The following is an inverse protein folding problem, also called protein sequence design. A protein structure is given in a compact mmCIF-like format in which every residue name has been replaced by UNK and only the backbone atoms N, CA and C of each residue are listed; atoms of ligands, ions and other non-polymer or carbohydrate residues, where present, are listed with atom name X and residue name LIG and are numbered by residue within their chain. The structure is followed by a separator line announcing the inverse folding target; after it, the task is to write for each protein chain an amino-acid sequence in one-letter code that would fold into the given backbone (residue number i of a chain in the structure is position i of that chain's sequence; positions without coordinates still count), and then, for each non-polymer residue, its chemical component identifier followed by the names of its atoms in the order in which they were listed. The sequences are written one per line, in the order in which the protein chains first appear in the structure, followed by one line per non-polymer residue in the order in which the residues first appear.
data_IF_182954001927
#
_entry.id   IF_182954001927
#
_cell.length_a   1.000
_cell.length_b   1.000
_cell.length_c   1.000
_cell.angle_alpha   90.00
_cell.angle_beta   90.00
_cell.angle_gamma   90.00
#
_symmetry.space_group_name_H-M   'P 1'
#
loop_
_entity.id
_entity.type
_entity.pdbx_description
1 polymer ?
#
# COMPACT_ATOMS: atom_id res chain seq x y z
N UNK A 1 -33.33 -8.42 -0.71
CA UNK A 1 -32.10 -8.39 -0.33
C UNK A 1 -31.56 -9.93 -0.48
N UNK A 2 -30.13 -9.41 -0.90
CA UNK A 2 -29.18 -10.55 -0.92
C UNK A 2 -28.07 -10.79 -0.08
N UNK A 3 -27.62 -11.58 0.77
CA UNK A 3 -26.51 -11.33 1.33
C UNK A 3 -25.29 -12.60 0.74
N UNK A 4 -24.51 -11.61 1.33
CA UNK A 4 -23.23 -12.01 0.63
C UNK A 4 -21.95 -11.77 1.46
N UNK A 5 -21.31 -13.36 1.72
CA UNK A 5 -19.84 -12.79 2.70
C UNK A 5 -19.26 -12.96 2.05
N UNK A 6 -18.11 -11.87 2.21
CA UNK A 6 -16.51 -11.15 1.66
C UNK A 6 -15.82 -12.22 1.17
N UNK A 7 -15.76 -13.19 1.96
CA UNK A 7 -15.33 -14.75 1.27
C UNK A 7 -16.25 -15.43 0.79
N UNK A 8 -16.64 -15.58 -0.69
CA UNK A 8 -17.12 -16.60 -1.39
C UNK A 8 -16.88 -17.42 -2.56
N UNK A 9 -17.28 -18.76 -2.48
CA UNK A 9 -17.21 -18.67 -4.18
C UNK A 9 -17.95 -18.99 -5.09
N UNK A 10 -17.27 -19.36 -6.19
CA UNK A 10 -18.14 -18.68 -7.27
C UNK A 10 -19.41 -19.56 -7.52
N UNK A 11 -19.58 -20.46 -7.22
CA UNK A 11 -20.83 -21.08 -7.24
C UNK A 11 -22.18 -20.51 -6.30
N UNK A 12 -21.80 -20.30 -5.17
CA UNK A 12 -22.47 -19.41 -4.40
C UNK A 12 -23.14 -17.92 -4.49
N UNK A 13 -22.15 -17.46 -5.16
CA UNK A 13 -22.52 -16.33 -5.52
C UNK A 13 -23.23 -15.96 -6.97
N UNK A 14 -22.90 -17.34 -7.87
CA UNK A 14 -23.68 -16.96 -9.61
C UNK A 14 -25.05 -17.95 -8.88
N UNK A 15 -25.33 -19.04 -7.72
CA UNK A 15 -26.84 -18.96 -7.25
C UNK A 15 -27.78 -17.70 -6.88
N UNK A 16 -26.79 -17.21 -6.21
CA UNK A 16 -27.80 -15.78 -5.71
C UNK A 16 -28.36 -14.90 -6.95
N UNK A 17 -27.38 -15.34 -7.96
CA UNK A 17 -27.61 -14.04 -8.89
C UNK A 17 -28.72 -14.23 -10.05
N UNK A 18 -29.09 -15.55 -9.69
CA UNK A 18 -29.70 -16.39 -11.00
C UNK A 18 -31.29 -16.27 -10.92
N UNK A 19 -31.30 -15.46 -9.58
CA UNK A 19 -33.18 -15.17 -8.81
C UNK A 19 -33.44 -13.55 -8.98
N UNK A 20 -32.58 -12.85 -9.39
CA UNK A 20 -32.95 -11.33 -10.07
C UNK A 20 -34.17 -11.22 -11.24
N UNK A 21 -34.81 -10.16 -10.46
CA UNK A 21 -35.84 -10.00 -10.92
C UNK A 21 -36.93 -8.36 -10.96
N UNK A 22 -35.66 -8.01 -10.56
CA UNK A 22 -35.78 -6.21 -10.43
C UNK A 22 -34.53 -5.72 -11.47
N UNK A 23 -35.30 -3.65 -11.34
CA UNK A 23 -33.80 -3.03 -11.80
C UNK A 23 -32.46 -3.24 -11.13
N UNK A 24 -32.13 -3.10 -9.69
CA UNK A 24 -31.84 -3.47 -8.66
C UNK A 24 -31.69 -3.99 -8.04
N UNK A 25 -30.50 -4.49 -7.48
CA UNK A 25 -30.49 -5.35 -6.45
C UNK A 25 -29.45 -5.17 -5.21
N UNK A 26 -30.66 -4.74 -3.82
CA UNK A 26 -29.63 -4.72 -2.59
C UNK A 26 -29.30 -5.89 -2.00
N UNK A 27 -27.94 -5.48 -2.13
CA UNK A 27 -26.82 -6.60 -1.27
C UNK A 27 -26.64 -6.47 -0.07
N UNK A 28 -26.65 -7.10 1.17
CA UNK A 28 -25.69 -7.14 2.39
C UNK A 28 -24.30 -7.39 2.21
N UNK A 29 -23.05 -6.90 2.82
CA UNK A 29 -21.67 -7.62 2.96
C UNK A 29 -21.18 -7.79 4.57
N UNK A 30 -23.18 -8.07 5.33
CA UNK A 30 -22.70 -8.63 6.56
C UNK A 30 -21.78 -9.92 7.13
N UNK A 31 -21.26 -9.86 7.53
CA UNK A 31 -20.56 -11.07 8.51
C UNK A 31 -21.61 -11.86 9.59
N UNK A 32 -21.57 -12.69 10.00
CA UNK A 32 -22.08 -13.50 11.17
C UNK A 32 -21.91 -12.43 12.16
N UNK A 33 -22.95 -12.19 13.18
CA UNK A 33 -23.38 -11.08 14.43
C UNK A 33 -23.17 -9.71 14.00
N UNK A 34 -23.45 -9.52 12.59
CA UNK A 34 -23.98 -8.18 12.41
C UNK A 34 -25.10 -7.92 11.59
N UNK A 35 -26.00 -6.75 12.06
CA UNK A 35 -27.22 -6.75 11.54
C UNK A 35 -27.48 -5.09 11.35
N UNK A 36 -27.92 -5.09 9.93
CA UNK A 36 -27.68 -4.36 8.97
C UNK A 36 -28.84 -3.29 8.76
N UNK A 37 -29.42 -2.02 9.59
CA UNK A 37 -30.76 -1.86 9.11
C UNK A 37 -30.78 -0.67 8.44
N UNK A 38 -31.17 -0.79 7.47
CA UNK A 38 -31.48 0.76 6.75
C UNK A 38 -32.91 1.74 6.92
N UNK A 39 -32.52 2.67 6.85
CA UNK A 39 -33.36 3.66 7.24
C UNK A 39 -34.59 3.76 5.92
N UNK A 40 -35.61 4.29 6.35
CA UNK A 40 -36.78 3.58 5.60
C UNK A 40 -36.75 4.38 4.56
N UNK A 41 -36.21 5.34 3.49
CA UNK A 41 -35.75 5.36 2.55
C UNK A 41 -34.25 5.62 1.55
N UNK A 42 -33.88 4.42 2.55
CA UNK A 42 -32.23 4.03 2.02
C UNK A 42 -32.58 3.38 0.56
N UNK A 43 -33.50 2.47 0.10
CA UNK A 43 -33.36 1.65 -0.74
C UNK A 43 -33.43 2.90 -2.06
N UNK A 44 -34.19 3.55 -1.89
CA UNK A 44 -35.43 4.66 -2.74
C UNK A 44 -34.19 5.26 -3.16
N UNK A 45 -33.53 5.86 -1.88
CA UNK A 45 -32.07 7.27 -1.97
C UNK A 45 -31.19 6.65 -2.81
N UNK A 46 -30.67 5.22 -2.85
CA UNK A 46 -29.75 4.85 -3.51
C UNK A 46 -29.72 4.41 -4.73
N UNK A 47 -31.09 4.24 -5.33
CA UNK A 47 -31.68 3.95 -6.80
C UNK A 47 -31.92 5.12 -7.12
N UNK A 48 -32.17 6.27 -6.61
CA UNK A 48 -32.39 7.79 -7.34
C UNK A 48 -30.64 8.13 -7.60
N UNK A 49 -29.62 7.74 -6.62
CA UNK A 49 -28.44 8.13 -6.89
C UNK A 49 -28.18 7.40 -8.42
N UNK A 50 -28.10 5.83 -7.96
CA UNK A 50 -27.85 4.99 -9.16
C UNK A 50 -28.06 5.26 -10.74
N UNK A 51 -29.49 5.84 -10.95
CA UNK A 51 -30.54 5.97 -12.13
C UNK A 51 -29.61 7.55 -12.49
N UNK A 52 -29.02 9.04 -11.35
CA UNK A 52 -28.96 9.90 -12.06
C UNK A 52 -27.38 9.80 -12.71
N UNK A 53 -26.96 9.14 -11.75
CA UNK A 53 -25.27 8.65 -12.45
C UNK A 53 -24.96 7.46 -13.01
N UNK A 54 -25.88 6.45 -13.82
CA UNK A 54 -25.88 5.33 -14.57
C UNK A 54 -25.27 4.48 -13.69
N UNK A 55 -24.29 4.56 -12.06
CA UNK A 55 -23.92 3.45 -10.99
C UNK A 55 -24.37 2.48 -11.91
N UNK A 56 -22.53 1.38 -11.75
CA UNK A 56 -22.91 -0.45 -11.82
C UNK A 56 -23.55 -0.79 -10.35
N UNK A 57 -22.76 0.35 -9.67
CA UNK A 57 -23.06 -0.12 -7.74
C UNK A 57 -22.51 1.06 -7.27
N UNK A 58 -23.74 1.25 -6.22
CA UNK A 58 -23.81 2.06 -5.26
C UNK A 58 -23.71 1.63 -4.06
N UNK A 59 -22.91 2.52 -3.25
CA UNK A 59 -22.87 1.56 -1.69
C UNK A 59 -22.76 3.21 -0.85
N UNK A 60 -22.66 3.12 0.38
CA UNK A 60 -22.86 4.56 1.35
C UNK A 60 -22.08 4.26 2.54
N UNK A 61 -22.26 5.67 3.34
CA UNK A 61 -21.72 6.05 4.64
C UNK A 61 -23.03 4.93 5.09
N UNK A 62 -22.72 4.80 6.73
CA UNK A 62 -23.56 4.44 7.75
C UNK A 62 -23.20 5.03 8.95
N UNK A 63 -23.73 4.41 10.13
CA UNK A 63 -23.76 4.65 11.37
C UNK A 63 -23.22 3.71 12.16
N UNK A 64 -22.45 3.40 12.89
CA UNK A 64 -22.12 2.46 13.87
C UNK A 64 -22.62 2.66 14.92
N UNK A 65 -23.58 1.73 15.48
CA UNK A 65 -24.34 1.43 16.50
C UNK A 65 -23.24 1.47 17.97
N UNK A 66 -22.81 1.87 18.78
CA UNK A 66 -22.05 2.12 19.88
C UNK A 66 -22.92 1.01 21.29
N UNK A 67 -22.59 0.59 22.51
CA UNK A 67 -22.45 -0.58 23.19
C UNK A 67 -23.60 0.52 24.04
N UNK A 68 -23.20 1.89 24.23
CA UNK A 68 -23.89 2.70 24.80
C UNK A 68 -25.59 3.10 24.13
N UNK A 69 -25.42 2.80 22.95
CA UNK A 69 -26.35 3.39 22.45
C UNK A 69 -26.31 4.60 20.99
N UNK A 70 -25.38 4.94 21.66
CA UNK A 70 -25.01 5.99 20.60
C UNK A 70 -24.67 5.96 19.15
N UNK A 71 -24.83 6.73 17.99
CA UNK A 71 -24.38 6.52 17.24
C UNK A 71 -22.94 7.29 16.61
N UNK A 72 -21.57 6.53 15.92
CA UNK A 72 -21.17 7.32 15.38
C UNK A 72 -20.92 7.12 13.73
N UNK A 73 -20.46 8.28 13.13
CA UNK A 73 -21.02 8.06 11.53
C UNK A 73 -18.98 7.64 11.00
N UNK A 74 -19.52 6.17 10.46
CA UNK A 74 -18.74 5.98 9.71
C UNK A 74 -18.69 6.13 8.06
N UNK A 75 -17.52 7.13 7.70
CA UNK A 75 -17.51 7.36 6.53
C UNK A 75 -16.65 6.80 6.18
N UNK A 76 -16.95 6.96 4.42
CA UNK A 76 -16.36 5.65 3.47
C UNK A 76 -15.69 6.81 2.73
N UNK A 77 -15.01 6.24 1.70
CA UNK A 77 -14.13 6.87 0.87
C UNK A 77 -14.68 6.92 -0.73
N UNK A 78 -14.32 7.44 -1.61
CA UNK A 78 -14.86 7.44 -3.44
C UNK A 78 -13.62 5.98 -3.51
N UNK A 79 -14.40 5.57 -4.47
CA UNK A 79 -14.11 4.12 -5.19
C UNK A 79 -12.87 4.47 -6.54
N UNK A 80 -12.13 5.05 -6.23
CA UNK A 80 -10.97 5.70 -7.82
C UNK A 80 -10.52 4.20 -8.65
N UNK A 81 -10.48 4.56 -9.85
CA UNK A 81 -9.90 2.99 -10.36
C UNK A 81 -8.71 2.40 -9.97
N UNK A 82 -8.11 3.26 -9.17
CA UNK A 82 -6.70 2.30 -8.60
C UNK A 82 -7.20 1.63 -7.27
N UNK A 83 -8.45 1.36 -7.10
CA UNK A 83 -9.03 1.36 -5.26
C UNK A 83 -8.83 -0.28 -5.80
N UNK A 84 -7.47 -0.97 -6.12
CA UNK A 84 -7.60 -2.26 -6.54
C UNK A 84 -7.49 -2.91 -5.57
N UNK A 85 -6.98 -2.79 -3.93
CA UNK A 85 -7.06 -3.53 -2.91
C UNK A 85 -8.16 -4.08 -2.65
N UNK A 86 -7.86 -5.36 -1.98
CA UNK A 86 -8.77 -6.69 -1.65
C UNK A 86 -9.97 -6.22 -0.58
N UNK A 87 -9.18 -5.00 0.19
CA UNK A 87 -9.46 -4.58 2.11
C UNK A 87 -10.28 -3.42 1.30
N UNK A 88 -10.68 -3.09 0.43
CA UNK A 88 -11.29 -1.64 0.03
C UNK A 88 -12.80 -1.69 0.72
N UNK A 89 -13.17 -0.84 1.77
CA UNK A 89 -14.27 -0.80 2.50
C UNK A 89 -15.32 -0.05 1.47
N UNK A 90 -16.65 -1.02 1.29
CA UNK A 90 -17.85 -0.30 0.50
C UNK A 90 -19.01 -0.65 1.66
N UNK A 91 -18.61 -0.45 3.01
CA UNK A 91 -19.90 -0.79 3.56
C UNK A 91 -20.72 -2.10 3.95
N UNK A 92 -21.57 -1.84 4.45
CA UNK A 92 -22.54 -3.16 4.69
C UNK A 92 -23.42 -3.14 3.75
N UNK A 93 -23.64 -1.82 2.72
CA UNK A 93 -24.86 -1.97 2.10
C UNK A 93 -24.54 -1.68 0.92
N UNK A 94 -25.23 -2.47 -0.57
CA UNK A 94 -24.44 -2.21 -1.75
C UNK A 94 -25.96 -2.35 -2.10
N UNK A 95 -25.85 -0.86 -3.32
CA UNK A 95 -26.94 -1.34 -4.65
C UNK A 95 -26.48 -1.62 -5.91
N UNK A 96 -26.81 -2.52 -6.17
CA UNK A 96 -26.19 -2.55 -7.73
C UNK A 96 -27.16 -3.15 -8.84
N UNK A 97 -27.19 -2.36 -10.00
CA UNK A 97 -27.71 -2.41 -11.08
C UNK A 97 -27.59 -4.48 -11.64
N UNK A 98 -28.40 -4.57 -11.78
CA UNK A 98 -29.00 -6.13 -12.36
C UNK A 98 -28.13 -6.17 -14.11
N UNK A 99 -28.57 -6.00 -14.68
CA UNK A 99 -27.41 -5.96 -16.20
C UNK A 99 -26.36 -6.24 -16.00
N UNK A 100 -25.95 -5.00 -15.22
CA UNK A 100 -24.19 -4.95 -14.48
C UNK A 100 -23.53 -6.39 -13.53
N UNK A 101 -25.18 -6.24 -12.80
CA UNK A 101 -24.23 -7.22 -12.19
C UNK A 101 -24.24 -9.10 -12.62
N UNK A 102 -25.03 -8.97 -13.58
CA UNK A 102 -25.25 -10.25 -14.68
C UNK A 102 -24.13 -10.23 -15.63
N UNK A 103 -23.65 -9.02 -16.43
CA UNK A 103 -22.36 -8.71 -17.07
C UNK A 103 -21.18 -9.31 -16.15
N UNK A 104 -21.28 -8.45 -15.39
CA UNK A 104 -19.75 -8.82 -14.54
C UNK A 104 -19.79 -10.45 -13.81
N UNK A 105 -20.81 -10.79 -13.33
CA UNK A 105 -20.70 -12.31 -13.03
C UNK A 105 -20.64 -12.84 -14.64
N UNK A 106 -20.74 -13.13 -15.74
CA UNK A 106 -20.58 -13.59 -16.42
C UNK A 106 -19.06 -13.36 -17.32
N UNK A 107 -18.03 -12.62 -16.92
CA UNK A 107 -16.77 -11.92 -16.68
C UNK A 107 -16.17 -12.35 -16.21
N UNK A 108 -16.63 -13.32 -14.91
CA UNK A 108 -15.76 -14.13 -14.08
C UNK A 108 -15.55 -15.91 -14.54
N UNK A 109 -14.40 -15.61 -15.49
CA UNK A 109 -14.18 -16.99 -15.61
C UNK A 109 -13.62 -17.90 -14.89
N UNK A 110 -12.63 -17.87 -14.07
CA UNK A 110 -11.86 -18.40 -12.86
C UNK A 110 -13.17 -18.66 -11.75
N UNK A 111 -12.50 -20.11 -11.40
CA UNK A 111 -13.40 -20.85 -10.29
C UNK A 111 -13.07 -20.14 -8.76
N UNK A 112 -13.15 -19.58 -8.24
CA UNK A 112 -13.12 -18.79 -6.91
C UNK A 112 -13.56 -20.04 -5.78
N UNK A 113 -12.99 -20.22 -5.01
CA UNK A 113 -13.23 -20.09 -3.55
C UNK A 113 -13.25 -19.71 -2.33
N UNK A 114 -12.83 -18.19 -2.42
CA UNK A 114 -12.81 -17.11 -2.01
C UNK A 114 -12.80 -15.61 -2.24
N UNK A 115 -12.20 -16.13 -3.77
CA UNK A 115 -11.70 -14.51 -4.43
C UNK A 115 -13.23 -13.52 -5.03
N UNK A 116 -14.60 -14.86 -5.28
CA UNK A 116 -15.60 -14.58 -5.81
C UNK A 116 -15.97 -13.01 -6.01
N UNK A 117 -16.58 -12.63 -4.39
CA UNK A 117 -16.70 -11.02 -4.58
C UNK A 117 -15.57 -10.27 -5.31
N UNK A 118 -14.65 -10.33 -4.94
CA UNK A 118 -13.63 -9.28 -5.13
C UNK A 118 -13.39 -9.39 -7.02
N UNK A 119 -13.54 -10.52 -7.33
CA UNK A 119 -13.18 -10.46 -8.93
C UNK A 119 -14.77 -10.15 -9.59
N UNK A 120 -16.26 -10.03 -8.40
CA UNK A 120 -17.28 -9.31 -9.03
C UNK A 120 -17.56 -7.73 -8.95
N UNK A 121 -17.06 -7.54 -7.89
CA UNK A 121 -16.52 -6.19 -7.63
C UNK A 121 -15.51 -5.41 -8.50
N UNK A 122 -14.80 -5.67 -8.89
CA UNK A 122 -13.68 -5.50 -9.94
C UNK A 122 -14.25 -5.91 -11.19
N UNK A 123 -15.28 -6.75 -11.82
CA UNK A 123 -15.85 -6.60 -12.59
C UNK A 123 -16.93 -5.68 -12.25
N UNK A 124 -18.02 -5.23 -11.94
CA UNK A 124 -18.84 -4.02 -11.92
C UNK A 124 -18.08 -2.89 -12.53
N UNK A 125 -16.88 -2.76 -12.24
CA UNK A 125 -16.69 -0.98 -12.17
C UNK A 125 -15.54 -0.96 -13.39
N UNK A 126 -16.16 -2.52 -14.50
CA UNK A 126 -15.91 -2.21 -15.85
C UNK A 126 -17.41 -1.89 -16.52
N UNK A 127 -18.33 -2.03 -15.82
CA UNK A 127 -19.50 -1.96 -16.19
C UNK A 127 -20.20 -0.40 -16.40
N UNK A 128 -19.86 0.11 -15.26
CA UNK A 128 -20.31 1.67 -15.02
C UNK A 128 -19.41 2.38 -13.91
N UNK A 129 -19.61 3.14 -13.22
CA UNK A 129 -19.27 4.10 -11.88
C UNK A 129 -19.63 3.43 -10.63
N UNK A 130 -18.64 3.56 -9.89
CA UNK A 130 -18.78 2.85 -8.95
C UNK A 130 -19.26 4.01 -8.09
N UNK A 131 -20.52 4.28 -7.37
CA UNK A 131 -20.51 5.28 -6.76
C UNK A 131 -21.16 5.31 -5.40
N UNK A 132 -20.46 5.99 -4.78
CA UNK A 132 -20.10 6.19 -3.32
C UNK A 132 -20.82 7.69 -2.93
N UNK A 133 -22.43 7.16 -2.41
CA UNK A 133 -23.63 8.01 -1.89
C UNK A 133 -22.90 8.44 -0.05
N UNK A 134 -22.51 10.03 0.48
CA UNK A 134 -21.91 9.74 1.22
C UNK A 134 -22.91 10.65 2.18
N UNK A 135 -23.90 9.73 2.24
CA UNK A 135 -25.04 10.00 2.91
C UNK A 135 -25.09 8.77 4.00
N UNK A 136 -25.77 8.85 5.02
CA UNK A 136 -25.47 7.70 6.33
C UNK A 136 -26.80 7.08 5.99
N UNK A 137 -27.23 5.64 5.33
CA UNK A 137 -28.20 5.50 4.93
C UNK A 137 -28.84 4.17 5.86
N UNK A 138 -28.16 3.89 6.49
CA UNK A 138 -28.03 2.60 7.17
C UNK A 138 -27.47 2.45 8.50
N UNK A 139 -27.99 1.77 9.49
CA UNK A 139 -27.50 1.61 10.83
C UNK A 139 -26.65 -0.08 11.17
N UNK A 140 -25.41 -0.22 11.77
CA UNK A 140 -24.78 -1.21 12.09
C UNK A 140 -24.77 -1.53 13.57
N UNK A 141 -25.44 -2.56 13.43
CA UNK A 141 -25.15 -3.10 15.22
C UNK A 141 -24.14 -4.39 15.22
N UNK A 142 -23.60 -4.29 16.05
CA UNK A 142 -22.47 -5.66 16.14
C UNK A 142 -22.21 -6.21 17.43
N UNK A 143 -22.24 -7.38 16.65
CA UNK A 143 -22.00 -8.09 18.47
C UNK A 143 -21.12 -8.30 19.21
N UNK A 144 -20.75 -8.54 20.71
CA UNK A 144 -19.37 -8.15 21.48
C UNK A 144 -18.98 -9.33 20.80
N UNK A 145 -17.28 -8.95 20.15
CA UNK A 145 -16.61 -9.72 19.38
C UNK A 145 -16.71 -9.86 17.37
N UNK A 146 -17.65 -9.23 16.98
CA UNK A 146 -17.43 -9.59 15.68
C UNK A 146 -16.47 -9.21 15.54
N UNK A 147 -16.35 -9.79 14.40
CA UNK A 147 -15.11 -10.33 13.16
C UNK A 147 -15.01 -8.90 12.71
N UNK A 148 -14.03 -8.34 11.82
CA UNK A 148 -13.79 -7.33 11.57
C UNK A 148 -13.75 -7.53 10.31
N UNK A 149 -14.76 -6.44 8.73
CA UNK A 149 -14.46 -7.33 7.89
C UNK A 149 -13.46 -7.49 7.37
N UNK A 150 -12.24 -7.11 7.38
CA UNK A 150 -11.18 -7.64 7.03
C UNK A 150 -10.46 -8.58 7.87
N UNK A 151 -10.70 -9.18 8.60
CA UNK A 151 -9.64 -9.91 9.77
C UNK A 151 -9.43 -10.94 8.78
N UNK A 152 -9.87 -11.47 7.69
CA UNK A 152 -9.60 -12.52 6.52
C UNK A 152 -8.70 -12.22 5.57
N UNK A 153 -8.16 -10.81 5.32
CA UNK A 153 -7.29 -10.23 4.70
C UNK A 153 -5.85 -10.86 5.22
N UNK A 154 -5.99 -11.86 6.41
CA UNK A 154 -4.63 -12.19 6.60
C UNK A 154 -3.74 -12.78 5.86
N UNK A 155 -2.04 -11.71 5.88
CA UNK A 155 -1.58 -12.40 4.77
C UNK A 155 -1.04 -14.15 4.91
N UNK A 156 -1.21 -14.57 5.77
CA UNK A 156 -1.12 -15.64 6.52
C UNK A 156 -1.52 -16.85 5.39
N UNK A 157 -3.26 -16.69 5.20
CA UNK A 157 -3.86 -17.59 4.26
C UNK A 157 -3.89 -17.08 3.16
N UNK A 158 -2.43 -18.35 2.73
CA UNK A 158 -1.74 -18.59 1.54
C UNK A 158 -2.94 -18.55 0.17
N UNK A 159 -3.67 -19.39 0.70
CA UNK A 159 -4.80 -20.09 -0.93
C UNK A 159 -5.69 -18.62 -0.72
N UNK A 160 -6.41 -17.90 -0.07
CA UNK A 160 -6.49 -16.69 -0.04
C UNK A 160 -6.44 -15.59 -0.68
N UNK A 161 -4.43 -15.52 -0.46
CA UNK A 161 -3.63 -14.54 -0.99
C UNK A 161 -3.85 -15.08 -2.30
N UNK A 162 -3.65 -16.03 -2.80
CA UNK A 162 -3.35 -16.43 -4.76
C UNK A 162 -4.96 -16.49 -5.21
N UNK A 163 -6.21 -16.66 -4.82
CA UNK A 163 -7.11 -16.15 -5.28
C UNK A 163 -7.54 -14.58 -5.88
N UNK A 164 -7.07 -14.30 -4.53
CA UNK A 164 -7.26 -12.84 -4.61
C UNK A 164 -5.95 -11.78 -5.76
N UNK A 165 -5.24 -12.43 -6.08
CA UNK A 165 -4.15 -11.89 -6.74
C UNK A 165 -4.29 -12.13 -8.44
N UNK A 166 -5.13 -13.57 -8.37
CA UNK A 166 -5.32 -13.84 -9.90
C UNK A 166 -6.25 -12.59 -9.87
N UNK A 167 -7.78 -12.55 -8.97
CA UNK A 167 -8.67 -11.54 -9.35
C UNK A 167 -8.11 -10.38 -10.57
N UNK A 168 -7.24 -9.73 -9.16
CA UNK A 168 -6.42 -8.43 -9.35
C UNK A 168 -6.18 -8.71 -10.73
N UNK A 169 -4.83 -9.70 -11.39
CA UNK A 169 -4.33 -10.21 -11.92
C UNK A 169 -5.25 -10.13 -13.53
N UNK A 170 -6.42 -10.76 -13.54
CA UNK A 170 -7.40 -10.91 -14.76
C UNK A 170 -7.84 -9.53 -14.71
N UNK A 171 -8.02 -8.36 -13.62
CA UNK A 171 -9.10 -7.44 -13.93
C UNK A 171 -7.80 -6.87 -14.28
N UNK A 172 -6.58 -6.73 -14.41
CA UNK A 172 -5.55 -5.73 -14.56
C UNK A 172 -5.63 -6.11 -16.39
N UNK A 173 -5.54 -7.50 -16.46
CA UNK A 173 -5.40 -7.75 -18.03
C UNK A 173 -6.71 -7.13 -19.01
N UNK A 174 -8.04 -7.39 -18.13
CA UNK A 174 -9.12 -6.94 -18.52
C UNK A 174 -9.47 -5.05 -19.27
N UNK A 175 -8.17 -4.37 -18.23
CA UNK A 175 -8.42 -3.24 -18.48
C UNK A 175 -7.00 -2.45 -19.40
N UNK A 176 -6.31 -3.53 -19.70
CA UNK A 176 -5.16 -3.58 -20.61
C UNK A 176 -3.80 -2.85 -19.68
N UNK A 177 -3.87 -3.25 -18.35
CA UNK A 177 -2.89 -2.53 -17.37
C UNK A 177 -1.86 -3.44 -16.51
N UNK A 178 -1.97 -4.58 -17.37
CA UNK A 178 -1.33 -5.95 -16.60
C UNK A 178 -0.11 -5.64 -17.49
N UNK A 179 1.38 -6.13 -16.78
CA UNK A 179 2.41 -5.93 -17.02
C UNK A 179 3.42 -7.33 -17.29
N UNK A 180 3.37 -7.31 -17.97
CA UNK A 180 4.35 -8.75 -18.06
C UNK A 180 5.79 -9.07 -17.14
N UNK A 181 6.54 -9.96 -16.99
CA UNK A 181 7.76 -10.00 -16.24
C UNK A 181 9.00 -9.51 -17.12
N UNK A 182 9.44 -8.81 -16.39
CA UNK A 182 11.00 -7.96 -17.17
C UNK A 182 12.31 -8.53 -16.80
N UNK A 183 13.17 -8.68 -17.60
CA UNK A 183 14.51 -9.30 -17.48
C UNK A 183 15.59 -8.65 -17.63
N UNK A 184 15.02 -7.10 -18.10
CA UNK A 184 16.47 -6.21 -18.27
C UNK A 184 17.33 -5.93 -16.91
N UNK A 185 18.36 -5.95 -17.11
CA UNK A 185 19.59 -5.38 -16.51
C UNK A 185 19.42 -3.75 -16.46
N UNK A 186 19.81 -3.38 -15.76
CA UNK A 186 19.91 -1.66 -14.82
C UNK A 186 21.18 -1.92 -14.92
N UNK A 187 21.59 -0.41 -16.00
CA UNK A 187 22.89 -0.27 -15.76
C UNK A 187 23.45 1.12 -14.99
N UNK A 188 24.18 0.38 -13.41
CA UNK A 188 24.71 1.01 -12.66
C UNK A 188 25.90 2.54 -13.18
N UNK A 189 26.26 2.76 -14.30
CA UNK A 189 27.11 3.46 -14.69
C UNK A 189 26.72 4.90 -14.16
N UNK A 190 27.81 5.81 -13.94
CA UNK A 190 27.65 6.93 -13.09
C UNK A 190 28.89 7.41 -12.18
N UNK A 191 29.07 8.73 -11.94
CA UNK A 191 30.07 9.19 -10.98
C UNK A 191 28.95 9.51 -9.71
N UNK A 192 29.75 8.62 -8.90
CA UNK A 192 29.07 8.83 -7.47
C UNK A 192 30.31 8.91 -6.06
N UNK A 193 29.99 9.54 -5.22
CA UNK A 193 30.98 9.70 -4.11
C UNK A 193 31.46 8.18 -3.29
N UNK A 194 30.19 7.66 -2.79
CA UNK A 194 30.67 5.99 -2.51
C UNK A 194 29.43 5.09 -2.87
N UNK A 195 29.39 3.88 -2.84
CA UNK A 195 28.80 2.84 -3.08
C UNK A 195 27.47 2.92 -2.75
N UNK A 196 27.18 3.16 -1.32
CA UNK A 196 25.94 3.41 -1.06
C UNK A 196 25.67 4.53 -0.14
N UNK A 197 24.56 5.11 0.26
CA UNK A 197 23.89 5.96 1.16
C UNK A 197 22.60 5.39 2.05
N UNK A 198 22.91 5.80 2.79
CA UNK A 198 22.16 5.38 4.02
C UNK A 198 21.30 6.31 4.38
N UNK A 199 19.85 6.61 4.10
CA UNK A 199 18.88 7.46 3.88
C UNK A 199 18.03 7.35 4.97
N UNK A 200 18.33 8.52 5.75
CA UNK A 200 17.47 8.83 7.15
C UNK A 200 16.75 10.39 7.04
N UNK A 201 15.25 10.15 6.32
CA UNK A 201 14.51 11.43 6.94
C UNK A 201 14.13 11.39 8.36
N UNK A 202 14.46 12.92 9.09
CA UNK A 202 14.04 12.72 10.49
C UNK A 202 13.19 14.36 10.94
N UNK A 203 12.24 14.21 11.67
CA UNK A 203 11.77 15.55 12.38
C UNK A 203 11.39 14.60 13.94
N UNK A 204 11.83 15.38 14.99
CA UNK A 204 11.92 15.68 16.48
C UNK A 204 11.51 13.82 16.70
N UNK A 205 12.65 13.61 16.72
CA UNK A 205 12.91 11.93 16.89
C UNK A 205 14.21 11.89 18.13
N UNK A 206 14.92 13.10 18.63
CA UNK A 206 15.67 12.90 19.39
C UNK A 206 15.98 11.80 20.36
N UNK A 207 15.08 11.01 21.19
CA UNK A 207 14.83 9.73 21.60
C UNK A 207 15.23 8.72 20.60
N UNK A 208 15.16 8.64 19.55
CA UNK A 208 15.52 7.61 18.59
C UNK A 208 16.24 7.60 17.56
N UNK A 209 16.80 8.68 17.48
CA UNK A 209 17.51 9.06 16.08
C UNK A 209 19.55 8.46 16.18
N UNK A 210 19.71 8.59 17.46
CA UNK A 210 21.06 8.10 17.78
C UNK A 210 21.26 6.49 17.43
N UNK A 211 20.54 5.54 17.70
CA UNK A 211 19.95 4.19 17.87
C UNK A 211 20.02 4.15 15.86
N UNK A 212 19.01 4.82 15.49
CA UNK A 212 19.26 4.78 14.09
C UNK A 212 20.55 5.00 13.41
N UNK A 213 21.49 6.10 13.66
CA UNK A 213 22.44 6.66 12.65
C UNK A 213 23.56 5.61 13.34
N UNK A 214 23.46 5.26 14.90
CA UNK A 214 24.51 4.47 15.08
C UNK A 214 24.85 2.50 14.56
N UNK A 215 23.62 2.39 14.31
CA UNK A 215 22.79 1.26 13.81
C UNK A 215 23.37 1.36 11.87
N UNK A 216 23.44 2.28 11.57
CA UNK A 216 23.65 2.69 10.13
C UNK A 216 25.49 2.85 9.65
N UNK A 217 25.81 3.40 10.56
CA UNK A 217 27.68 3.66 10.85
C UNK A 217 28.10 2.46 11.10
N UNK A 218 27.69 1.92 12.13
CA UNK A 218 28.07 0.15 12.17
C UNK A 218 28.60 -0.75 10.92
N UNK A 219 27.86 -0.40 9.76
CA UNK A 219 27.38 -1.68 9.10
C UNK A 219 28.76 -1.84 8.77
N UNK A 220 29.11 -3.14 8.23
CA UNK A 220 30.40 -3.64 8.04
C UNK A 220 30.08 -4.10 6.72
N UNK A 221 31.19 -3.35 5.31
CA UNK A 221 31.03 -3.77 4.29
C UNK A 221 31.95 -3.46 3.07
N UNK A 222 32.76 -4.20 2.53
CA UNK A 222 33.84 -4.29 1.64
C UNK A 222 34.10 -3.20 0.51
N UNK A 223 33.09 -2.20 0.48
CA UNK A 223 32.46 -0.62 -0.25
C UNK A 223 33.03 0.35 0.82
N UNK A 224 32.87 1.65 0.16
CA UNK A 224 32.71 3.10 1.34
C UNK A 224 31.25 3.65 1.12
N UNK A 225 30.52 3.76 2.16
CA UNK A 225 29.10 4.13 2.41
C UNK A 225 29.23 5.55 3.08
N UNK A 226 28.39 6.54 2.99
CA UNK A 226 27.62 7.40 4.12
C UNK A 226 26.39 7.27 4.49
N UNK A 227 26.35 8.06 5.20
CA UNK A 227 24.73 8.17 6.10
C UNK A 227 24.13 9.74 5.59
N UNK A 228 23.48 9.49 5.32
CA UNK A 228 22.53 10.97 4.73
C UNK A 228 21.18 11.00 6.14
N UNK A 229 21.55 12.27 6.95
CA UNK A 229 19.76 12.44 7.48
C UNK A 229 19.53 13.83 7.39
N UNK A 230 18.63 14.03 6.49
CA UNK A 230 17.57 14.91 6.35
C UNK A 230 16.97 15.25 7.42
N UNK A 231 17.19 16.25 8.18
CA UNK A 231 16.67 16.97 9.63
C UNK A 231 15.38 18.02 8.63
N UNK A 232 14.45 17.69 8.80
CA UNK A 232 13.57 18.60 8.54
C UNK A 232 13.13 19.42 9.48
N UNK A 233 13.56 20.29 10.21
CA UNK A 233 13.90 21.83 11.39
C UNK A 233 13.46 20.65 12.42
N UNK A 234 14.34 19.62 12.82
CA UNK A 234 13.79 19.35 14.56
C UNK A 234 13.84 20.34 15.52
N UNK A 235 13.14 20.54 16.38
CA UNK A 235 12.84 21.44 17.31
C UNK A 235 13.05 20.96 19.03
N UNK A 236 13.44 19.63 19.49
CA UNK A 236 13.50 18.85 20.34
C UNK A 236 14.35 18.57 20.54
N UNK A 237 16.23 19.09 20.07
CA UNK A 237 17.42 18.63 20.24
C UNK A 237 18.07 17.49 19.34
N UNK A 238 17.15 16.92 18.61
CA UNK A 238 17.54 16.32 17.46
C UNK A 238 18.94 16.74 16.09
N UNK A 239 18.35 17.85 15.91
CA UNK A 239 19.45 18.71 14.91
C UNK A 239 20.57 18.84 15.79
N UNK A 240 20.78 19.49 17.27
CA UNK A 240 22.25 19.72 18.04
C UNK A 240 22.71 18.13 17.75
N UNK A 241 22.10 16.75 18.31
CA UNK A 241 23.15 15.85 19.00
C UNK A 241 23.41 15.41 17.15
N UNK A 242 23.00 15.56 15.82
CA UNK A 242 23.51 15.25 14.70
C UNK A 242 24.64 15.90 14.43
N UNK A 243 24.68 17.23 14.88
CA UNK A 243 25.63 18.46 14.35
C UNK A 243 26.93 17.94 14.68
N UNK A 244 26.64 17.70 16.11
CA UNK A 244 27.60 17.03 17.26
C UNK A 244 28.22 15.90 16.82
N UNK A 245 27.33 14.80 16.18
CA UNK A 245 28.21 13.47 15.64
C UNK A 245 28.57 13.69 14.68
N UNK A 246 27.99 14.64 13.58
CA UNK A 246 28.61 14.82 12.69
C UNK A 246 29.97 15.47 12.44
N UNK A 247 30.70 16.36 13.66
CA UNK A 247 31.83 16.97 13.61
C UNK A 247 33.02 15.92 13.79
N UNK A 248 31.88 14.10 14.68
CA UNK A 248 32.85 13.59 15.09
C UNK A 248 32.90 12.34 13.86
N UNK A 249 32.23 12.37 13.37
CA UNK A 249 32.53 11.40 12.53
C UNK A 249 31.89 11.56 10.52
N UNK A 250 33.11 11.79 9.98
CA UNK A 250 32.92 12.67 8.55
C UNK A 250 32.02 11.47 7.33
N UNK A 251 31.84 10.65 7.53
CA UNK A 251 30.50 9.67 7.06
C UNK A 251 29.30 9.88 7.37
N UNK A 252 29.13 10.89 8.35
CA UNK A 252 27.90 11.33 8.69
C UNK A 252 27.39 13.14 7.89
N UNK A 253 26.79 12.94 6.84
CA UNK A 253 25.87 13.94 6.06
C UNK A 253 24.75 14.45 6.81
N UNK A 254 24.51 15.72 7.69
CA UNK A 254 23.35 16.06 8.14
C UNK A 254 23.07 17.21 7.41
N UNK A 255 21.92 17.16 6.87
CA UNK A 255 21.46 18.52 5.70
C UNK A 255 19.76 18.59 6.54
N UNK A 256 20.34 20.15 6.97
CA UNK A 256 19.16 20.41 7.06
C UNK A 256 18.35 21.55 5.53
N UNK A 257 17.18 21.06 5.18
CA UNK A 257 16.48 21.48 3.87
C UNK A 257 16.16 23.24 4.42
N UNK A 258 16.73 23.94 3.32
CA UNK A 258 16.88 25.60 2.90
C UNK A 258 15.32 25.67 3.54
N UNK A 259 14.44 25.05 3.02
CA UNK A 259 12.99 25.60 2.78
C UNK A 259 12.46 24.70 3.79
N UNK A 260 11.04 25.16 4.79
CA UNK A 260 10.07 24.45 5.18
C UNK A 260 8.76 23.22 4.00
N UNK A 261 8.54 22.83 5.17
CA UNK A 261 7.48 22.27 4.50
C UNK A 261 7.42 20.60 3.62
N UNK A 262 8.48 20.32 3.77
CA UNK A 262 8.50 18.83 3.14
C UNK A 262 8.55 18.00 3.80
N UNK A 263 7.75 17.02 2.61
CA UNK A 263 7.50 15.54 3.40
C UNK A 263 8.12 14.74 3.50
N UNK A 264 8.08 13.15 3.67
CA UNK A 264 9.02 12.28 3.86
C UNK A 264 9.96 12.14 2.22
N UNK A 265 8.71 11.98 1.23
CA UNK A 265 9.12 12.01 -0.13
C UNK A 265 10.31 13.19 -0.45
N UNK A 266 9.77 14.55 -0.08
CA UNK A 266 10.67 15.97 -0.29
C UNK A 266 12.25 15.57 0.24
N UNK A 267 12.17 15.24 1.92
CA UNK A 267 13.48 14.53 2.33
C UNK A 267 14.11 13.53 1.25
N UNK A 268 13.58 12.48 1.25
CA UNK A 268 14.11 11.57 -0.02
C UNK A 268 14.46 12.17 -1.04
N UNK A 269 14.12 13.23 -1.30
CA UNK A 269 14.24 14.16 -3.28
C UNK A 269 15.52 14.55 -2.56
N UNK A 270 15.92 15.34 -1.44
CA UNK A 270 16.85 16.40 -1.13
C UNK A 270 18.09 15.62 -1.09
N UNK A 271 18.01 14.12 -0.36
CA UNK A 271 18.84 13.14 -0.37
C UNK A 271 19.58 12.29 -1.13
N UNK A 272 18.77 12.15 -2.27
CA UNK A 272 19.36 11.09 -3.52
C UNK A 272 19.85 12.60 -4.37
N UNK A 273 19.24 13.48 -4.44
CA UNK A 273 19.89 14.64 -5.43
C UNK A 273 21.20 15.47 -4.64
N UNK A 274 21.34 15.30 -3.36
CA UNK A 274 22.53 15.44 -2.50
C UNK A 274 23.82 15.08 -3.47
N UNK A 275 24.90 15.91 -3.81
CA UNK A 275 26.09 15.53 -3.66
C UNK A 275 26.81 14.32 -3.15
N UNK A 276 26.40 14.40 -1.61
CA UNK A 276 27.11 13.08 -0.61
C UNK A 276 26.27 11.77 -1.30
N UNK A 277 24.99 11.66 -2.16
CA UNK A 277 24.35 10.73 -2.36
C UNK A 277 25.28 9.40 -2.78
N UNK A 278 25.64 8.66 -2.67
CA UNK A 278 25.70 7.21 -3.33
C UNK A 278 25.78 6.57 -4.43
N UNK A 279 26.06 5.62 -5.40
CA UNK A 279 24.96 4.83 -6.38
C UNK A 279 23.83 4.00 -5.84
N UNK A 280 24.12 3.51 -4.47
CA UNK A 280 22.61 3.19 -4.12
C UNK A 280 21.94 3.94 -2.49
N UNK A 281 20.61 4.36 -2.82
CA UNK A 281 20.21 4.57 -1.37
C UNK A 281 19.50 4.27 -0.66
N UNK A 282 19.64 3.51 0.67
CA UNK A 282 19.14 2.49 1.16
C UNK A 282 18.03 3.29 2.50
N UNK A 283 17.34 2.69 2.43
CA UNK A 283 16.61 3.29 3.78
C UNK A 283 16.69 3.08 5.20
N UNK A 284 16.53 3.94 6.03
CA UNK A 284 16.75 3.22 7.40
C UNK A 284 15.37 4.60 8.28
N UNK A 285 14.70 4.29 8.73
CA UNK A 285 13.47 5.23 9.45
C UNK A 285 14.38 5.69 10.41
N UNK A 286 13.97 7.51 10.80
CA UNK A 286 14.34 7.59 12.12
C UNK A 286 14.62 6.75 13.99
N UNK A 287 13.28 6.08 13.41
CA UNK A 287 12.99 5.07 15.22
C UNK A 287 12.98 3.87 14.99
N UNK A 288 13.80 3.71 13.50
CA UNK A 288 13.87 2.31 13.48
C UNK A 288 15.54 1.80 13.57
N UNK A 289 15.75 0.57 13.52
CA UNK A 289 17.53 0.46 13.27
C UNK A 289 17.53 -1.21 12.56
N UNK A 290 18.77 -1.23 11.60
CA UNK A 290 19.46 -2.52 11.19
C UNK A 290 19.57 -3.96 11.98
N UNK A 291 19.04 -4.58 11.71
CA UNK A 291 19.09 -6.20 12.27
C UNK A 291 20.21 -6.54 12.13
N UNK A 292 21.35 -6.06 11.82
CA UNK A 292 22.95 -6.42 11.29
C UNK A 292 23.75 -5.59 11.04
N UNK A 293 25.06 -6.21 11.24
CA UNK A 293 26.23 -5.19 11.00
C UNK A 293 26.26 -5.48 9.30
N UNK A 294 25.95 -6.48 8.66
CA UNK A 294 25.96 -7.02 7.30
C UNK A 294 24.98 -6.86 6.75
N UNK A 295 23.52 -5.57 7.23
CA UNK A 295 22.52 -5.81 6.10
C UNK A 295 22.80 -4.72 4.68
N UNK A 296 23.78 -3.87 4.94
CA UNK A 296 23.64 -2.63 3.88
C UNK A 296 24.91 -3.40 2.79
N UNK A 297 25.63 -4.90 3.26
CA UNK A 297 26.32 -5.10 2.22
C UNK A 297 25.55 -5.92 1.75
N UNK A 298 24.68 -6.75 2.12
CA UNK A 298 23.74 -7.89 1.75
C UNK A 298 22.75 -7.05 0.55
N UNK A 299 22.00 -5.82 1.04
CA UNK A 299 21.31 -5.21 0.22
C UNK A 299 22.08 -4.79 -1.33
N UNK A 300 23.42 -4.43 -0.84
CA UNK A 300 24.09 -3.68 -2.31
C UNK A 300 24.72 -5.17 -3.42
N UNK A 301 24.79 -6.27 -2.42
CA UNK A 301 25.35 -7.17 -3.16
C UNK A 301 24.17 -8.05 -4.22
N UNK A 302 23.38 -7.64 -3.53
CA UNK A 302 21.88 -7.96 -4.04
C UNK A 302 21.94 -7.56 -5.41
N UNK A 303 21.55 -5.54 -5.35
CA UNK A 303 21.60 -5.20 -6.66
C UNK A 303 22.56 -5.47 -7.58
N UNK A 304 23.93 -5.89 -6.94
CA UNK A 304 24.89 -6.30 -8.15
C UNK A 304 24.76 -7.45 -8.49
N UNK A 305 24.11 -8.40 -8.22
CA UNK A 305 23.82 -10.20 -8.25
C UNK A 305 23.15 -9.85 -9.13
N UNK A 306 21.50 -9.53 -9.11
CA UNK A 306 20.52 -9.08 -9.81
C UNK A 306 20.16 -8.11 -11.15
N UNK A 307 21.47 -6.84 -10.73
CA UNK A 307 21.44 -5.97 -11.73
C UNK A 307 19.66 -5.55 -12.35
N UNK A 308 18.85 -5.05 -10.52
CA UNK A 308 18.07 -4.89 -10.52
C UNK A 308 17.73 -3.10 -9.91
N UNK A 309 16.56 -2.39 -10.36
CA UNK A 309 16.69 -0.85 -9.62
C UNK A 309 15.97 -0.86 -8.48
N UNK A 310 15.76 -1.85 -7.78
CA UNK A 310 14.89 -1.59 -6.40
C UNK A 310 15.42 -2.94 -5.49
N UNK A 311 15.88 -2.63 -4.72
CA UNK A 311 15.64 -4.00 -3.60
C UNK A 311 14.93 -3.53 -2.30
N UNK A 312 13.84 -4.76 -1.97
CA UNK A 312 13.51 -4.59 -0.73
C UNK A 312 13.46 -5.78 0.21
N UNK A 313 14.23 -5.55 1.50
CA UNK A 313 13.97 -6.33 2.02
C UNK A 313 12.42 -6.62 3.11
N UNK A 314 12.75 -7.57 3.87
CA UNK A 314 11.58 -7.84 5.20
C UNK A 314 12.29 -7.30 6.62
N UNK A 315 11.74 -7.17 7.39
CA UNK A 315 11.24 -6.34 8.33
C UNK A 315 11.01 -7.52 9.95
N UNK A 316 11.79 -7.09 10.77
CA UNK A 316 10.54 -7.83 12.46
C UNK A 316 10.47 -6.73 12.55
N UNK A 317 8.87 -6.79 13.41
CA UNK A 317 8.29 -6.05 14.19
C UNK A 317 8.87 -6.19 15.82
N UNK A 318 9.74 -5.32 16.53
CA UNK A 318 9.92 -5.43 17.77
C UNK A 318 9.63 -4.31 18.35
N UNK A 319 9.78 -4.16 19.81
CA UNK A 319 9.28 -3.07 20.85
C UNK A 319 10.42 -2.46 21.46
N UNK A 320 10.92 -1.46 22.17
CA UNK A 320 12.47 -0.74 21.92
C UNK A 320 13.40 -0.99 22.31
N UNK A 321 13.00 -2.66 23.13
CA UNK A 321 14.29 -3.43 23.54
C UNK A 321 14.54 -4.25 22.69
N UNK A 322 14.22 -4.25 21.98
CA UNK A 322 14.48 -5.43 20.09
C UNK A 322 13.84 -6.64 20.85
N UNK A 323 12.46 -7.03 21.61
CA UNK A 323 11.61 -7.69 21.69
C UNK A 323 10.77 -8.19 20.56
N UNK A 324 11.12 -9.11 19.96
CA UNK A 324 10.06 -9.44 18.82
C UNK A 324 8.31 -9.23 19.82
N UNK A 325 7.54 -8.54 18.79
CA UNK A 325 6.58 -8.43 18.54
C UNK A 325 5.64 -9.18 17.63
N UNK A 326 4.38 -9.38 17.58
CA UNK A 326 3.62 -10.39 17.13
C UNK A 326 3.19 -9.79 15.86
N UNK A 327 2.94 -9.88 14.93
CA UNK A 327 3.16 -11.15 14.36
C UNK A 327 4.75 -11.52 13.79
N UNK A 328 5.46 -10.57 14.27
CA UNK A 328 6.97 -10.89 14.36
C UNK A 328 7.57 -10.01 13.01
N UNK A 329 8.10 -11.77 11.46
CA UNK A 329 9.04 -11.02 10.82
C UNK A 329 7.97 -11.02 9.68
N UNK A 330 7.86 -9.99 9.04
CA UNK A 330 7.08 -9.74 7.92
C UNK A 330 8.35 -9.90 6.50
N UNK A 331 8.07 -10.97 5.56
CA UNK A 331 8.59 -11.25 4.75
C UNK A 331 8.45 -10.17 3.29
N UNK A 332 6.68 -10.21 3.23
CA UNK A 332 6.21 -10.41 1.61
C UNK A 332 6.32 -11.15 1.05
N UNK A 333 6.04 -12.76 1.17
CA UNK A 333 6.51 -13.89 0.61
C UNK A 333 5.24 -14.07 -0.86
N UNK A 334 4.08 -12.87 -0.80
CA UNK A 334 3.47 -12.75 -1.94
C UNK A 334 4.05 -12.32 -3.18
N UNK A 335 5.04 -11.97 -3.09
CA UNK A 335 5.96 -10.89 -4.42
C UNK A 335 7.26 -12.17 -4.89
N UNK A 336 6.34 -12.56 -6.09
CA UNK A 336 7.13 -13.25 -7.85
C UNK A 336 7.93 -12.39 -8.49
N UNK A 337 8.02 -12.91 -8.77
CA UNK A 337 9.16 -12.43 -10.30
C UNK A 337 8.30 -12.38 -11.47
N UNK A 338 7.44 -13.51 -12.11
CA UNK A 338 6.14 -13.63 -12.56
C UNK A 338 5.06 -12.57 -12.54
N UNK A 339 4.80 -12.09 -11.16
CA UNK A 339 3.44 -10.94 -11.13
C UNK A 339 3.76 -10.09 -10.25
N UNK A 340 4.52 -10.31 -8.91
CA UNK A 340 4.60 -9.29 -7.74
C UNK A 340 4.39 -7.66 -8.40
N UNK A 341 4.98 -6.98 -9.75
CA UNK A 341 4.08 -6.04 -9.81
C UNK A 341 3.11 -5.91 -10.02
N UNK A 342 2.54 -6.52 -10.43
CA UNK A 342 0.70 -6.45 -10.85
C UNK A 342 0.27 -7.00 -8.78
N UNK A 343 0.62 -7.88 -8.50
CA UNK A 343 0.01 -8.12 -7.04
C UNK A 343 0.23 -6.62 -6.37
N UNK A 344 1.50 -6.02 -6.67
CA UNK A 344 1.93 -4.76 -5.62
C UNK A 344 0.80 -3.50 -6.02
N UNK A 345 0.24 -3.65 -6.94
CA UNK A 345 -1.20 -2.52 -6.70
C UNK A 345 -2.46 -3.71 -6.09
N UNK A 346 -2.64 -4.50 -5.60
CA UNK A 346 -3.59 -4.80 -4.53
C UNK A 346 -3.43 -5.08 -3.40
N UNK A 347 -1.68 -5.19 -2.84
CA UNK A 347 -1.12 -4.72 -1.48
C UNK A 347 -0.92 -3.36 -1.25
N UNK A 348 -0.71 -3.41 -0.16
CA UNK A 348 -0.71 -2.22 1.00
C UNK A 348 0.92 -1.55 0.63
N UNK A 349 1.77 -2.30 0.60
CA UNK A 349 3.36 -1.65 0.47
C UNK A 349 4.34 -3.13 0.10
N UNK A 350 5.03 -2.56 -0.38
CA UNK A 350 6.81 -3.55 -0.80
C UNK A 350 7.70 -4.18 0.19
N UNK A 351 7.18 -3.89 1.36
CA UNK A 351 8.25 -4.19 2.85
C UNK A 351 9.30 -2.51 2.79
N UNK A 352 10.09 -3.20 3.82
CA UNK A 352 11.31 -2.68 4.16
C UNK A 352 12.64 -3.46 4.45
N UNK A 353 13.86 -2.54 4.67
CA UNK A 353 13.97 -1.16 3.96
C UNK A 353 13.63 -1.35 2.73
N UNK A 354 13.77 -0.25 1.82
CA UNK A 354 13.29 -0.27 0.26
C UNK A 354 15.02 0.13 0.09
N UNK A 355 15.56 0.06 -0.87
CA UNK A 355 16.85 0.38 -1.56
C UNK A 355 16.58 0.83 -2.80
N UNK A 356 17.27 1.94 -3.57
CA UNK A 356 17.06 2.50 -5.11
C UNK A 356 18.13 2.56 -5.50
N UNK A 357 18.25 2.68 -6.94
CA UNK A 357 19.53 2.89 -7.57
C UNK A 357 18.90 4.49 -8.14
N UNK A 358 19.88 5.29 -7.34
CA UNK A 358 19.65 6.56 -7.21
C UNK A 358 19.74 7.36 -8.31
N UNK A 359 20.59 6.91 -9.49
CA UNK A 359 20.77 7.32 -10.97
C UNK A 359 18.97 7.24 -11.50
N UNK A 360 18.12 6.36 -11.36
CA UNK A 360 16.35 6.03 -11.66
C UNK A 360 15.80 6.66 -10.29
N UNK A 361 16.19 6.55 -9.40
CA UNK A 361 15.28 7.58 -8.33
C UNK A 361 15.37 9.15 -8.59
N UNK A 362 16.74 9.70 -9.30
CA UNK A 362 16.32 11.07 -9.88
C UNK A 362 15.17 11.49 -10.84
N UNK A 363 15.14 10.27 -11.58
CA UNK A 363 14.66 10.51 -12.45
C UNK A 363 13.09 10.40 -12.12
N UNK A 364 12.56 9.99 -11.17
CA UNK A 364 11.59 9.23 -11.31
C UNK A 364 10.69 10.86 -10.47
N UNK A 365 11.62 10.89 -9.18
CA UNK A 365 11.19 11.62 -8.24
C UNK A 365 10.29 11.00 -6.68
N UNK A 366 10.57 11.09 -5.99
CA UNK A 366 9.21 10.60 -4.65
C UNK A 366 8.41 11.68 -4.97
N UNK A 367 6.98 11.23 -4.80
CA UNK A 367 6.19 11.89 -4.18
C UNK A 367 6.42 12.95 -3.00
N UNK A 368 6.16 13.98 -2.91
CA UNK A 368 6.06 15.07 -1.91
C UNK A 368 5.18 14.92 -0.76
N UNK A 369 4.52 14.23 0.36
CA UNK A 369 3.61 13.41 0.76
C UNK A 369 4.47 12.89 2.11
N UNK A 370 3.90 12.62 3.15
CA UNK A 370 4.93 11.99 4.59
C UNK A 370 3.94 10.12 4.25
N UNK A 371 2.85 9.95 3.73
CA UNK A 371 2.65 8.73 3.48
C UNK A 371 2.52 7.98 2.27
N UNK A 372 2.93 7.15 1.62
CA UNK A 372 2.67 6.37 0.25
C UNK A 372 3.90 6.89 -0.62
N UNK A 373 4.79 7.94 -0.20
CA UNK A 373 5.59 8.68 -1.52
C UNK A 373 6.75 7.27 -1.59
N UNK A 374 7.00 6.27 -0.96
CA UNK A 374 7.82 5.04 -1.07
C UNK A 374 7.40 4.04 -1.79
N UNK A 375 5.90 3.83 -1.97
CA UNK A 375 5.08 2.95 -2.63
C UNK A 375 4.91 3.75 -4.14
N UNK A 376 4.63 5.10 -4.50
CA UNK A 376 4.72 5.38 -5.22
C UNK A 376 6.11 5.35 -6.19
N UNK A 377 6.92 5.28 -5.40
CA UNK A 377 8.43 5.29 -6.48
C UNK A 377 8.48 3.53 -6.47
N UNK A 378 8.35 2.65 -5.27
CA UNK A 378 8.63 1.01 -5.61
C UNK A 378 7.43 1.14 -6.92
N UNK A 379 6.28 1.23 -7.47
CA UNK A 379 5.40 1.21 -8.32
C UNK A 379 5.98 1.86 -9.45
N UNK A 380 6.42 3.05 -9.62
CA UNK A 380 7.19 3.74 -10.67
C UNK A 380 8.67 2.65 -10.81
N UNK A 381 9.29 2.54 -10.03
CA UNK A 381 10.60 1.55 -10.75
C UNK A 381 10.10 0.05 -11.13
N UNK A 382 9.48 -0.42 -10.17
CA UNK A 382 9.04 -1.83 -10.62
C UNK A 382 7.71 -2.23 -12.27
N UNK A 383 7.53 -0.79 -12.24
CA UNK A 383 7.12 -0.84 -13.86
C UNK A 383 7.83 -1.51 -15.24
N UNK A 384 9.23 -0.86 -14.86
CA UNK A 384 10.04 -0.77 -15.79
C UNK A 384 11.28 -2.23 -15.81
N UNK A 385 11.64 -2.40 -14.46
CA UNK A 385 13.05 -2.84 -13.99
C UNK A 385 12.67 -3.76 -12.84
N UNK A 386 13.07 -4.94 -13.07
CA UNK A 386 13.40 -5.89 -11.96
C UNK A 386 13.12 -5.37 -10.30
N UNK A 387 13.20 -6.26 -9.55
CA UNK A 387 13.15 -5.46 -8.05
C UNK A 387 13.65 -6.88 -7.45
N UNK A 388 14.68 -6.75 -6.76
CA UNK A 388 15.18 -7.81 -5.72
C UNK A 388 14.90 -7.79 -4.54
N UNK A 389 14.83 -9.22 -3.95
CA UNK A 389 13.76 -9.56 -2.62
C UNK A 389 14.79 -10.05 -1.95
N UNK A 390 14.68 -9.70 -0.92
CA UNK A 390 15.32 -9.71 0.16
C UNK A 390 14.64 -10.60 1.74
N UNK A 391 13.95 -11.94 1.73
CA UNK A 391 12.98 -12.10 2.78
C UNK A 391 14.01 -12.58 4.25
N UNK A 392 14.60 -12.30 5.08
CA UNK A 392 15.43 -12.38 5.68
C UNK A 392 15.38 -11.40 6.69
N UNK A 393 15.12 -10.67 7.82
CA UNK A 393 15.09 -9.46 8.32
C UNK A 393 16.07 -8.84 8.40
N UNK A 394 16.40 -7.70 7.92
CA UNK A 394 17.22 -6.60 7.48
C UNK A 394 16.72 -5.57 8.33
N UNK A 395 15.83 -5.22 9.11
CA UNK A 395 15.55 -4.25 9.96
C UNK A 395 14.45 -4.48 10.83
N UNK A 396 14.60 -3.78 11.92
CA UNK A 396 13.82 -4.03 12.88
C UNK A 396 12.72 -2.99 13.06
N UNK A 397 11.83 -2.99 13.10
CA UNK A 397 10.93 -2.32 13.12
C UNK A 397 10.19 -1.75 14.33
N UNK A 398 10.67 -0.88 14.91
CA UNK A 398 10.42 -0.79 16.84
C UNK A 398 9.06 0.02 16.95
N UNK A 399 8.15 -0.95 18.03
CA UNK A 399 7.00 -0.02 18.25
C UNK A 399 6.95 0.54 19.87
N UNK A 400 6.89 1.48 20.24
CA UNK A 400 6.63 2.40 21.66
C UNK A 400 5.03 3.41 21.66
N UNK A 401 5.17 3.77 23.10
CA UNK A 401 3.84 4.38 23.18
C UNK A 401 4.26 5.91 22.49
N UNK A 402 5.10 6.76 21.56
CA UNK A 402 4.56 7.48 20.80
C UNK A 402 4.65 7.30 19.20
N UNK A 403 5.12 5.77 19.20
CA UNK A 403 4.38 5.49 17.77
C UNK A 403 2.99 6.68 17.03
N UNK A 404 2.56 7.22 15.90
CA UNK A 404 1.84 7.45 15.30
C UNK A 404 0.77 7.11 14.38
N UNK A 405 1.17 5.35 14.63
CA UNK A 405 0.45 4.74 13.92
C UNK A 405 -0.73 3.61 14.75
N UNK A 406 -0.11 3.43 15.59
CA UNK A 406 -0.63 2.45 16.88
C UNK A 406 -2.48 2.45 16.84
N UNK A 407 -2.82 3.79 16.14
CA UNK A 407 -4.33 3.77 16.35
C UNK A 407 -4.41 5.03 15.39
N UNK A 408 -4.37 5.51 14.22
CA UNK A 408 -5.09 6.12 13.20
C UNK A 408 -6.48 6.52 13.65
N UNK A 409 -6.80 7.73 13.55
CA UNK A 409 -8.28 8.23 13.46
C UNK A 409 -9.00 7.49 12.24
N UNK A 410 -10.09 7.09 12.15
CA UNK A 410 -10.55 6.55 10.70
C UNK A 410 -10.52 7.76 9.47
N UNK A 411 -10.81 9.05 9.89
CA UNK A 411 -10.45 9.97 8.96
C UNK A 411 -8.77 9.79 8.59
N UNK A 412 -7.65 9.49 9.08
CA UNK A 412 -6.41 9.06 8.96
C UNK A 412 -6.63 7.91 7.96
N UNK A 413 -6.96 6.79 8.55
CA UNK A 413 -7.28 5.67 7.37
C UNK A 413 -7.84 6.13 6.15
N UNK A 414 -8.73 6.92 6.21
CA UNK A 414 -9.19 7.06 4.89
C UNK A 414 -8.79 8.30 3.74
N UNK A 415 -7.73 8.64 4.52
CA UNK A 415 -7.12 9.88 3.97
C UNK A 415 -5.67 9.10 3.40
N UNK A 416 -5.26 8.47 3.65
CA UNK A 416 -4.37 7.24 3.48
C UNK A 416 -4.50 6.39 2.33
N UNK A 417 -5.29 6.00 2.43
CA UNK A 417 -6.31 4.83 1.59
C UNK A 417 -6.61 5.62 0.41
N UNK A 418 -7.12 6.57 0.50
CA UNK A 418 -7.61 7.66 -0.86
C UNK A 418 -6.77 8.10 -1.40
N UNK A 419 -4.99 8.33 -0.69
CA UNK A 419 -4.20 8.55 -1.85
C UNK A 419 -3.14 7.75 -2.05
N UNK A 420 -2.99 6.63 -1.45
CA UNK A 420 -2.32 5.33 -1.95
C UNK A 420 -2.96 4.88 -3.30
N UNK A 421 -4.68 4.94 -3.18
CA UNK A 421 -5.45 4.51 -4.52
C UNK A 421 -5.14 5.25 -5.62
N UNK A 422 -5.20 6.79 -5.19
CA UNK A 422 -4.52 7.52 -6.42
C UNK A 422 -3.36 7.33 -6.96
N UNK A 423 -2.52 6.87 -6.00
CA UNK A 423 -1.02 6.27 -6.78
C UNK A 423 -1.47 5.52 -7.66
N UNK A 424 -1.96 4.03 -7.27
CA UNK A 424 -2.52 3.23 -8.21
C UNK A 424 -3.24 3.55 -9.24
N UNK A 425 -3.82 4.71 -9.19
CA UNK A 425 -5.21 5.35 -10.35
C UNK A 425 -4.27 5.83 -11.45
N UNK A 426 -3.27 6.51 -10.84
CA UNK A 426 -2.00 7.45 -11.57
C UNK A 426 -0.77 5.75 -12.53
N UNK A 427 -1.16 4.66 -11.90
CA UNK A 427 0.11 3.65 -12.34
C UNK A 427 -0.75 2.67 -12.93
N UNK A 428 -2.18 3.59 -12.82
CA UNK A 428 -3.17 2.17 -13.72
C UNK A 428 -2.58 2.79 -15.52
N UNK A 429 -3.09 4.47 -15.27
CA UNK A 429 -3.25 5.10 -16.49
C UNK A 429 -2.03 5.28 -17.40
N UNK A 430 -1.04 5.05 -16.85
CA UNK A 430 0.53 4.98 -17.05
C UNK A 430 0.65 3.89 -17.73
N UNK A 431 0.13 2.77 -17.33
CA UNK A 431 0.67 0.89 -17.94
C UNK A 431 -0.18 1.40 -18.99
N UNK A 432 -1.64 1.57 -19.09
CA UNK A 432 -2.61 1.34 -20.23
C UNK A 432 -2.28 2.08 -21.29
N UNK A 433 -1.63 3.14 -21.02
CA UNK A 433 -0.88 4.05 -21.85
C UNK A 433 0.66 3.40 -23.18
N UNK A 434 1.29 3.32 -22.03
CA UNK A 434 2.58 2.48 -22.14
C UNK A 434 2.58 0.76 -23.00
N UNK A 435 1.44 -0.02 -22.74
CA UNK A 435 0.83 -1.05 -23.32
C UNK A 435 0.08 -0.82 -24.67
N UNK A 436 -0.82 0.35 -24.71
CA UNK A 436 -1.43 0.64 -26.41
C UNK A 436 -0.27 0.80 -26.86
N UNK A 437 0.70 1.75 -26.79
CA UNK A 437 2.13 1.82 -27.87
C UNK A 437 2.63 0.81 -27.97
N UNK A 438 2.79 -0.09 -26.97
CA UNK A 438 3.34 -1.38 -27.25
C UNK A 438 3.02 -1.93 -28.60
N UNK A 439 1.49 -1.76 -28.59
CA UNK A 439 0.78 -2.79 -29.04
C UNK A 439 0.89 -2.19 -30.37
N UNK A 440 0.32 -0.77 -30.54
CA UNK A 440 0.52 -0.35 -31.79
C UNK A 440 1.90 -0.34 -32.37
N UNK A 441 2.88 -0.45 -31.66
CA UNK A 441 4.53 -0.86 -32.77
C UNK A 441 4.59 -2.02 -32.74
N UNK A 442 3.79 -2.80 -32.86
CA UNK A 442 3.90 -4.33 -33.23
C UNK A 442 3.02 -4.64 -34.33
#
# INVERSE_FOLDING_TARGET
MINIEPLCDTRSLKSLITCVDSDYVMVSLSVAGENVIPMPDAGHRMEQVARMTGAAMVYADFYDVNVDGSLSLHQLIDCQEGALRDDFDFGKLLLIDSRALVNASGAIVRDYRYAAFYALRLALSRQGPVTHLSEPVYKVESASGAVSQFDYVDPRNREVQIEMEHACSDHLKAVGAYLNPVNDDVDFTGDYPVEASVVIPVRNRRSTIMDAVESALSQETSFTYNVIVVDNHSTDGTTEVLQDLAKRDSRLCHIVPEITGLGIGGCWNLAVNSPCCGRFAVQLDSDDIYSSASTLQRIVDKFHAERCALVVGAYTLTDFDRNVLAPGLISHDEWSDENGRNNALRINGFGAPRAFFTGLARKILFPDTSYGEDYGMCLAMSRCHKVGRIYDSLYLCRRWSGNSDAALSLEAVNRNNMYKDRLRTWELMERKRLNLQRDEEK
#
